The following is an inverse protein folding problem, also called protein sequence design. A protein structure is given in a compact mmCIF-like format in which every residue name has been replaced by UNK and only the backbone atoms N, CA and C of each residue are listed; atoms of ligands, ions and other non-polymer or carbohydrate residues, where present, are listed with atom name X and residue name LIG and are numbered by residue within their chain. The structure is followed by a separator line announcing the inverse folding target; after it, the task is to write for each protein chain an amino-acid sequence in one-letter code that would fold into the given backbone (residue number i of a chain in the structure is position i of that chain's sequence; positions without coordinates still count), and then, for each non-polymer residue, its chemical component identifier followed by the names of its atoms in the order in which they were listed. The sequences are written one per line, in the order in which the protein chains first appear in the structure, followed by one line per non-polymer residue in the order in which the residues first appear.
data_IF_785296027669
#
_entry.id   IF_785296027669
#
_cell.length_a   1.000
_cell.length_b   1.000
_cell.length_c   1.000
_cell.angle_alpha   90.00
_cell.angle_beta   90.00
_cell.angle_gamma   90.00
#
_symmetry.space_group_name_H-M   'P 1'
#
loop_
_entity.id
_entity.type
_entity.pdbx_description
1 polymer ?
#
# COMPACT_ATOMS: atom_id res chain seq x y z
N UNK A 1 30.62 -3.75 11.82
CA UNK A 1 30.32 -4.82 13.33
C UNK A 1 29.23 -5.79 13.15
N UNK A 2 29.52 -7.26 13.63
CA UNK A 2 28.32 -8.21 14.16
C UNK A 2 27.50 -7.61 14.37
N UNK A 3 26.05 -7.88 13.86
CA UNK A 3 24.84 -7.79 14.69
C UNK A 3 24.86 -8.53 15.93
N UNK A 4 24.94 -7.84 16.91
CA UNK A 4 24.68 -8.65 18.80
C UNK A 4 23.23 -9.06 18.77
N UNK A 5 22.68 -9.99 18.91
CA UNK A 5 22.01 -10.37 18.92
C UNK A 5 21.07 -9.72 20.59
N UNK A 6 21.90 -9.06 21.55
CA UNK A 6 21.80 -8.61 22.45
C UNK A 6 21.33 -7.32 22.49
N UNK A 7 21.19 -7.01 21.76
CA UNK A 7 21.73 -5.29 21.41
C UNK A 7 19.96 -4.54 20.42
N UNK A 8 18.86 -4.87 20.65
CA UNK A 8 17.71 -4.72 20.47
C UNK A 8 17.27 -3.39 20.99
N UNK A 9 16.68 -2.05 21.03
CA UNK A 9 16.14 -1.16 21.40
C UNK A 9 15.30 -0.75 20.44
N UNK A 10 14.20 0.15 21.06
CA UNK A 10 13.29 1.02 20.07
C UNK A 10 14.21 1.52 18.74
N UNK A 11 13.96 1.27 17.45
CA UNK A 11 14.51 1.22 16.31
C UNK A 11 13.64 2.19 15.42
N UNK A 12 13.94 3.49 15.67
CA UNK A 12 13.69 4.70 14.42
C UNK A 12 13.97 4.30 13.26
N UNK A 13 13.07 3.80 11.95
CA UNK A 13 13.17 3.64 10.73
C UNK A 13 12.85 4.63 9.89
N UNK A 14 13.72 4.62 8.66
CA UNK A 14 13.59 5.78 7.74
C UNK A 14 13.02 5.65 6.80
N UNK A 15 12.10 6.23 6.65
CA UNK A 15 10.41 6.23 5.92
C UNK A 15 10.92 6.59 4.29
N UNK A 16 10.61 5.34 3.46
CA UNK A 16 10.82 5.02 1.52
C UNK A 16 9.93 6.30 1.81
N UNK A 17 10.03 7.50 0.53
CA UNK A 17 8.90 8.20 0.30
C UNK A 17 8.70 7.95 -1.30
N UNK A 18 7.30 7.88 -1.22
CA UNK A 18 6.74 7.46 -2.59
C UNK A 18 6.12 8.76 -3.46
N UNK A 19 6.21 9.57 -3.95
CA UNK A 19 5.83 10.05 -4.93
C UNK A 19 4.39 9.45 -5.77
N UNK A 20 3.21 10.14 -5.80
CA UNK A 20 2.25 9.73 -6.55
C UNK A 20 1.53 11.17 -7.30
N UNK A 21 0.66 10.51 -8.16
CA UNK A 21 0.06 11.68 -8.79
C UNK A 21 -1.50 12.47 -8.13
N UNK A 22 -1.91 11.27 -7.19
CA UNK A 22 -2.89 11.95 -5.71
C UNK A 22 -2.69 12.35 -4.81
N UNK A 23 -0.89 12.32 -4.62
CA UNK A 23 -0.59 12.92 -3.27
C UNK A 23 -0.46 14.35 -2.83
N UNK A 24 -0.44 14.29 -1.49
CA UNK A 24 -0.40 15.90 -1.07
C UNK A 24 0.76 16.46 -0.47
N UNK A 25 1.04 17.70 -0.65
CA UNK A 25 1.85 18.56 -0.54
C UNK A 25 2.14 19.56 0.52
N UNK A 26 0.91 19.23 1.69
CA UNK A 26 0.64 19.42 2.96
C UNK A 26 1.09 18.25 3.64
N UNK A 27 2.01 18.28 4.54
CA UNK A 27 2.23 16.87 4.89
C UNK A 27 3.02 17.19 6.43
N UNK A 28 2.35 18.20 7.24
CA UNK A 28 2.57 18.21 8.43
C UNK A 28 1.71 17.43 9.48
N UNK A 29 1.98 17.18 10.90
CA UNK A 29 3.34 17.44 11.44
C UNK A 29 4.03 16.56 11.08
N UNK A 30 4.22 15.40 10.06
CA UNK A 30 4.64 13.96 9.69
C UNK A 30 6.08 14.34 9.06
N UNK A 31 5.95 15.47 8.19
CA UNK A 31 7.28 15.70 7.30
C UNK A 31 7.19 17.18 7.20
N UNK A 32 8.14 17.77 6.24
CA UNK A 32 8.39 18.93 5.68
C UNK A 32 7.42 19.16 4.64
N UNK A 33 6.84 20.56 4.32
CA UNK A 33 5.71 20.68 3.41
C UNK A 33 6.68 20.88 2.16
N UNK A 34 5.69 20.25 0.93
CA UNK A 34 6.60 20.11 -0.53
C UNK A 34 5.88 21.55 -1.26
N UNK A 35 7.08 22.09 -2.06
CA UNK A 35 6.63 23.21 -2.45
C UNK A 35 6.07 23.40 -4.09
N UNK A 36 5.26 23.53 -4.52
CA UNK A 36 4.67 23.71 -5.76
C UNK A 36 5.03 23.14 -7.17
N UNK A 37 6.60 23.04 -6.99
CA UNK A 37 7.23 22.92 -8.01
C UNK A 37 7.70 21.02 -7.91
N UNK A 38 7.49 20.61 -6.49
CA UNK A 38 7.86 19.62 -6.80
C UNK A 38 6.90 18.35 -6.17
N UNK A 39 7.01 17.56 -6.91
CA UNK A 39 6.03 15.99 -7.13
C UNK A 39 5.51 15.96 -5.59
N UNK A 40 4.04 16.05 -5.11
CA UNK A 40 3.37 15.63 -4.02
C UNK A 40 3.56 14.35 -4.13
N UNK A 41 3.82 14.04 -2.29
CA UNK A 41 4.12 12.76 -1.70
C UNK A 41 2.93 12.18 -1.72
N UNK A 42 2.63 11.19 -2.14
CA UNK A 42 1.72 9.87 -2.06
C UNK A 42 1.44 8.94 -0.60
N UNK A 43 2.65 8.18 -0.93
CA UNK A 43 3.32 7.13 0.55
C UNK A 43 4.29 7.34 1.14
N UNK A 44 4.64 7.41 2.21
CA UNK A 44 5.66 7.16 3.30
C UNK A 44 5.58 5.48 4.10
N UNK A 45 6.68 4.86 3.31
CA UNK A 45 6.59 3.26 3.70
C UNK A 45 7.32 3.71 5.02
N UNK A 46 6.99 2.96 6.04
CA UNK A 46 7.36 2.74 7.49
C UNK A 46 8.42 1.46 7.97
N UNK A 47 8.02 0.29 7.20
CA UNK A 47 8.29 -1.13 7.50
C UNK A 47 7.97 -2.12 6.12
N UNK A 48 9.76 -2.18 5.71
CA UNK A 48 9.47 -2.71 4.64
C UNK A 48 11.39 -3.63 5.29
N UNK A 49 11.61 -4.58 4.48
CA UNK A 49 12.92 -5.29 4.51
C UNK A 49 14.22 -4.44 4.06
N UNK A 50 14.05 -3.59 3.64
CA UNK A 50 15.19 -2.50 3.19
C UNK A 50 14.92 -1.49 3.66
N UNK A 51 14.20 -1.01 4.96
CA UNK A 51 14.02 0.09 5.71
C UNK A 51 14.92 0.12 6.39
N UNK A 52 16.17 1.22 6.58
CA UNK A 52 17.07 1.37 7.18
C UNK A 52 16.30 1.99 8.78
N UNK A 53 17.37 1.16 10.08
CA UNK A 53 17.60 2.14 11.04
C UNK A 53 18.19 3.60 11.06
N UNK A 54 17.75 4.40 11.63
CA UNK A 54 18.44 5.96 11.91
C UNK A 54 19.34 5.81 13.13
N UNK A 55 18.79 5.73 14.15
CA UNK A 55 19.21 5.33 15.56
C UNK A 55 20.16 4.38 16.15
N UNK A 56 21.34 4.94 17.21
CA UNK A 56 21.84 3.96 17.86
C UNK A 56 23.16 2.91 16.84
N UNK A 57 23.51 2.00 17.73
CA UNK A 57 24.56 1.55 17.17
C UNK A 57 23.96 0.35 16.15
N UNK A 58 22.99 0.35 15.49
CA UNK A 58 22.29 -0.47 14.28
C UNK A 58 21.97 -0.06 12.95
N UNK A 59 22.28 1.77 13.66
CA UNK A 59 21.95 2.77 12.44
C UNK A 59 22.82 2.39 11.10
N UNK A 60 22.15 2.34 9.93
CA UNK A 60 22.58 1.78 8.34
C UNK A 60 22.09 0.48 8.57
N UNK A 61 21.77 -0.45 9.48
CA UNK A 61 21.17 -2.00 9.52
C UNK A 61 19.49 -1.58 8.49
N UNK A 62 19.34 -2.84 7.92
CA UNK A 62 17.90 -2.29 7.24
C UNK A 62 17.58 -3.58 8.12
N UNK A 63 15.71 -3.68 8.30
CA UNK A 63 14.76 -4.79 9.24
C UNK A 63 15.46 -5.89 8.58
N UNK A 64 15.55 -6.23 7.29
CA UNK A 64 16.03 -7.39 6.78
C UNK A 64 17.24 -8.03 7.37
N UNK A 65 18.20 -7.57 7.45
CA UNK A 65 19.86 -7.68 8.14
C UNK A 65 19.37 -7.89 9.84
N UNK A 66 18.34 -7.49 9.89
CA UNK A 66 17.80 -8.04 11.29
C UNK A 66 17.03 -9.12 11.55
N UNK A 67 16.37 -8.83 10.96
CA UNK A 67 15.47 -10.28 11.02
C UNK A 67 16.23 -11.41 10.64
N UNK A 68 17.46 -11.88 10.07
CA UNK A 68 18.34 -12.55 9.64
C UNK A 68 18.92 -12.93 11.18
N UNK A 69 19.42 -11.86 11.77
CA UNK A 69 20.58 -11.92 12.76
C UNK A 69 19.73 -11.79 13.94
N UNK A 70 18.48 -11.56 14.09
CA UNK A 70 17.78 -11.26 15.83
C UNK A 70 16.70 -12.61 15.32
N UNK A 71 16.21 -12.97 14.46
CA UNK A 71 15.03 -13.80 14.20
C UNK A 71 14.35 -13.40 15.26
N UNK A 72 13.89 -14.48 16.31
CA UNK A 72 12.42 -14.44 17.01
C UNK A 72 12.89 -12.85 18.27
N UNK A 73 13.66 -12.82 18.72
CA UNK A 73 14.17 -11.56 19.27
C UNK A 73 13.42 -10.32 18.48
N UNK A 74 13.39 -10.24 17.17
CA UNK A 74 12.78 -9.05 16.31
C UNK A 74 11.23 -9.18 15.99
N UNK A 75 10.97 -10.65 15.99
CA UNK A 75 9.89 -10.44 15.26
C UNK A 75 8.39 -11.36 16.16
N UNK A 76 9.09 -11.79 17.53
CA UNK A 76 8.58 -12.90 18.17
C UNK A 76 8.87 -14.15 17.98
N UNK A 77 8.01 -15.36 18.66
CA UNK A 77 8.18 -16.78 18.26
C UNK A 77 7.18 -17.03 17.51
N UNK A 78 6.31 -16.61 16.87
CA UNK A 78 4.85 -17.08 16.42
C UNK A 78 5.26 -16.52 14.85
N UNK A 79 6.05 -15.84 14.49
CA UNK A 79 6.69 -15.56 13.04
C UNK A 79 7.43 -16.80 12.87
N UNK A 80 6.46 -17.55 11.43
CA UNK A 80 7.19 -18.16 10.33
C UNK A 80 7.86 -17.23 9.37
N UNK A 81 9.20 -17.75 9.18
CA UNK A 81 10.29 -17.21 8.44
C UNK A 81 9.17 -17.69 6.58
N UNK A 82 8.74 -16.83 5.72
CA UNK A 82 8.52 -16.42 5.04
C UNK A 82 9.31 -15.97 3.90
N UNK A 83 9.51 -16.10 2.61
CA UNK A 83 10.26 -15.53 1.15
C UNK A 83 9.39 -15.81 0.31
N UNK A 84 9.10 -14.31 -0.04
CA UNK A 84 8.61 -14.26 -1.33
C UNK A 84 9.10 -13.77 -2.36
N UNK A 85 8.33 -13.90 -3.95
CA UNK A 85 9.62 -12.80 -4.24
C UNK A 85 8.19 -11.44 -4.41
N UNK A 86 8.74 -10.16 -4.23
CA UNK A 86 7.94 -9.27 -4.38
C UNK A 86 7.42 -8.51 -6.16
N UNK A 87 5.94 -8.56 -6.16
CA UNK A 87 5.37 -8.91 -7.34
C UNK A 87 4.38 -7.62 -7.09
N UNK A 88 4.54 -7.31 -8.28
CA UNK A 88 3.19 -5.99 -9.06
C UNK A 88 2.96 -6.42 -9.97
N UNK A 89 1.37 -5.88 -10.18
CA UNK A 89 0.31 -6.42 -11.62
C UNK A 89 0.73 -5.77 -12.27
N UNK A 90 1.91 -4.47 -12.42
CA UNK A 90 1.99 -3.43 -13.02
C UNK A 90 3.70 -4.14 -13.31
N UNK A 91 4.06 -4.46 -14.79
CA UNK A 91 5.17 -5.07 -15.36
C UNK A 91 6.46 -3.72 -14.89
N UNK A 92 6.01 -2.56 -15.14
CA UNK A 92 6.64 -1.28 -14.70
C UNK A 92 6.96 -1.38 -13.78
N UNK A 93 6.62 -1.88 -12.65
CA UNK A 93 6.91 -2.16 -11.30
C UNK A 93 7.38 -3.12 -10.42
N UNK A 94 7.34 -4.46 -11.78
CA UNK A 94 7.75 -5.61 -11.65
C UNK A 94 8.90 -5.41 -11.34
N UNK A 95 9.84 -6.16 -10.30
CA UNK A 95 11.45 -6.26 -9.80
C UNK A 95 12.02 -7.88 -9.88
N UNK A 96 12.62 -8.46 -10.63
CA UNK A 96 13.74 -9.23 -10.76
C UNK A 96 14.75 -9.54 -9.58
N UNK A 97 13.58 -9.26 -8.59
CA UNK A 97 14.30 -9.65 -6.95
C UNK A 97 14.26 -11.36 -7.08
N UNK A 98 15.26 -11.87 -6.47
CA UNK A 98 15.11 -13.06 -5.60
C UNK A 98 14.16 -13.42 -4.29
N UNK A 99 13.61 -14.27 -4.25
CA UNK A 99 12.86 -14.54 -2.52
C UNK A 99 13.72 -14.12 -1.42
N UNK A 100 13.15 -13.23 -0.58
CA UNK A 100 14.23 -12.77 0.56
C UNK A 100 13.35 -12.59 1.88
N UNK A 101 13.55 -12.84 3.02
CA UNK A 101 13.28 -12.93 3.86
C UNK A 101 11.92 -11.75 4.14
N UNK A 102 10.63 -11.91 4.07
CA UNK A 102 9.92 -11.10 4.53
C UNK A 102 9.07 -10.28 5.76
N UNK A 103 9.52 -9.26 5.45
CA UNK A 103 9.04 -8.63 7.16
C UNK A 103 7.49 -8.34 7.21
N UNK A 104 6.82 -8.45 7.85
CA UNK A 104 5.00 -9.69 7.71
C UNK A 104 4.14 -8.16 7.50
N UNK A 105 4.67 -7.04 8.05
CA UNK A 105 3.55 -6.17 7.71
C UNK A 105 4.29 -5.14 7.19
N UNK A 106 3.61 -4.38 6.04
CA UNK A 106 3.66 -3.15 5.37
C UNK A 106 3.30 -2.09 6.17
N UNK A 107 3.26 -0.88 7.14
CA UNK A 107 3.14 -0.14 7.48
C UNK A 107 3.41 1.49 6.84
N UNK A 108 2.45 2.41 6.50
CA UNK A 108 2.56 3.41 5.45
C UNK A 108 1.35 4.81 6.00
N UNK A 109 2.43 6.09 5.96
CA UNK A 109 1.36 6.96 5.83
C UNK A 109 1.20 6.93 4.03
N UNK A 110 -0.03 7.38 4.19
CA UNK A 110 -0.39 7.72 3.19
C UNK A 110 -1.05 9.47 2.77
N UNK A 111 -0.73 9.86 2.22
CA UNK A 111 -1.34 11.46 1.75
C UNK A 111 -2.08 12.29 0.77
N UNK A 112 -3.47 12.12 0.75
CA UNK A 112 -4.40 12.24 -0.16
C UNK A 112 -4.78 13.75 -0.74
N UNK A 113 -4.35 13.97 -1.67
CA UNK A 113 -5.08 15.33 -2.21
C UNK A 113 -5.98 15.58 -3.47
N UNK A 114 -6.02 14.15 -4.36
CA UNK A 114 -7.19 13.75 -5.02
C UNK A 114 -7.42 11.85 -4.59
N UNK A 115 -8.68 11.81 -5.52
CA UNK A 115 -8.82 9.75 -5.40
C UNK A 115 -7.87 9.19 -5.87
N UNK A 116 -7.72 7.84 -5.17
CA UNK A 116 -6.77 6.88 -5.12
C UNK A 116 -7.33 5.74 -7.05
N UNK A 117 -6.74 5.32 -7.61
CA UNK A 117 -7.49 4.51 -8.18
C UNK A 117 -7.78 3.51 -7.54
N UNK A 118 -9.30 2.93 -8.67
CA UNK A 118 -10.39 1.92 -8.01
C UNK A 118 -9.18 0.78 -8.34
N UNK A 119 -9.74 -0.29 -6.86
CA UNK A 119 -8.54 -1.27 -6.88
C UNK A 119 -8.91 -2.51 -6.10
N UNK A 120 -8.64 -3.37 -6.70
CA UNK A 120 -8.90 -5.04 -5.63
C UNK A 120 -7.62 -5.60 -5.41
N UNK A 121 -7.31 -6.36 -4.47
CA UNK A 121 -6.14 -7.09 -3.49
C UNK A 121 -6.87 -8.22 -3.69
N UNK A 122 -5.34 -9.20 -4.00
CA UNK A 122 -5.75 -10.67 -3.69
C UNK A 122 -5.94 -11.84 -2.17
N UNK A 123 -6.49 -12.66 -2.39
CA UNK A 123 -6.10 -13.20 -0.99
C UNK A 123 -4.97 -14.03 -1.47
N UNK A 124 -4.15 -14.25 -0.05
CA UNK A 124 -3.26 -15.42 -0.47
C UNK A 124 -3.37 -16.40 -1.40
N UNK A 125 -4.08 -17.15 -0.90
CA UNK A 125 -4.19 -18.19 -2.29
C UNK A 125 -4.08 -18.35 -3.46
N UNK A 126 -4.81 -16.84 -3.93
CA UNK A 126 -4.73 -16.52 -4.96
C UNK A 126 -3.29 -15.77 -6.14
N UNK A 127 -2.94 -15.11 -4.71
CA UNK A 127 -1.35 -14.66 -5.20
C UNK A 127 -0.34 -15.19 -4.87
N UNK A 128 -0.67 -16.34 -4.56
CA UNK A 128 0.74 -17.57 -4.17
C UNK A 128 0.37 -18.01 -5.87
N UNK A 129 -0.60 -18.43 -6.04
CA UNK A 129 -0.59 -19.46 -7.07
C UNK A 129 -0.34 -18.56 -8.43
N UNK A 130 -0.81 -17.33 -8.66
CA UNK A 130 -1.05 -16.65 -9.76
C UNK A 130 0.31 -15.42 -9.95
N UNK A 131 0.62 -15.38 -9.04
CA UNK A 131 2.36 -13.98 -8.84
C UNK A 131 2.88 -14.48 -8.31
N UNK A 132 2.83 -15.74 -7.32
CA UNK A 132 4.23 -16.33 -6.33
C UNK A 132 4.62 -15.36 -5.17
N UNK A 133 3.44 -14.20 -5.23
CA UNK A 133 3.58 -13.48 -3.74
C UNK A 133 2.80 -13.92 -2.88
N UNK A 134 2.82 -12.75 -1.29
CA UNK A 134 1.93 -12.57 -0.63
C UNK A 134 0.53 -12.26 -1.13
N UNK A 135 -0.67 -11.82 -0.64
CA UNK A 135 -2.03 -11.61 -0.32
C UNK A 135 -1.92 -10.24 -0.37
N UNK A 136 -3.05 -9.17 -0.26
CA UNK A 136 -2.98 -7.99 0.83
C UNK A 136 -4.40 -7.48 0.62
N UNK A 137 -4.66 -7.80 2.26
CA UNK A 137 -5.75 -7.73 3.05
C UNK A 137 -4.74 -6.35 3.76
N UNK A 138 -5.59 -5.06 3.84
CA UNK A 138 -5.04 -3.85 4.63
C UNK A 138 -6.21 -3.48 5.59
N UNK A 139 -5.47 -2.63 6.50
CA UNK A 139 -6.55 -1.60 7.39
C UNK A 139 -5.68 -0.17 7.62
N UNK A 140 -6.79 0.28 7.45
CA UNK A 140 -6.73 2.08 7.53
C UNK A 140 -6.97 2.79 8.95
N UNK A 141 -6.16 3.86 9.45
CA UNK A 141 -6.53 4.32 10.83
C UNK A 141 -6.40 5.26 10.06
N UNK A 142 -7.46 5.98 9.98
CA UNK A 142 -7.84 7.95 9.67
C UNK A 142 -7.48 8.85 10.44
N UNK A 143 -5.98 9.42 10.03
CA UNK A 143 -5.21 10.15 11.31
C UNK A 143 -5.74 11.98 11.05
N UNK A 144 -6.27 11.97 9.66
CA UNK A 144 -6.61 13.48 9.70
C UNK A 144 -7.59 13.12 8.59
N UNK A 145 -8.59 14.14 8.72
CA UNK A 145 -9.41 13.73 7.35
C UNK A 145 -10.16 15.34 7.17
N UNK A 146 -10.44 15.73 5.95
CA UNK A 146 -11.18 17.04 5.40
C UNK A 146 -12.86 16.81 5.39
N UNK A 147 -13.45 18.10 5.57
CA UNK A 147 -15.15 17.71 6.34
C UNK A 147 -15.85 16.81 4.75
N UNK A 148 -14.98 16.73 4.04
CA UNK A 148 -15.63 15.92 2.74
C UNK A 148 -15.23 14.55 2.26
N UNK A 149 -14.34 14.62 3.35
CA UNK A 149 -13.19 13.34 3.30
C UNK A 149 -14.43 11.71 2.93
N UNK A 150 -13.76 10.67 2.21
CA UNK A 150 -14.56 9.80 2.43
C UNK A 150 -13.63 8.44 1.56
N UNK A 151 -14.11 7.72 1.89
CA UNK A 151 -13.29 6.43 1.38
C UNK A 151 -14.53 5.67 0.57
N UNK A 152 -14.33 4.76 -0.62
CA UNK A 152 -15.53 3.72 -1.00
C UNK A 152 -14.62 2.16 -0.58
N UNK A 153 -16.08 1.25 0.01
CA UNK A 153 -16.04 0.48 0.17
C UNK A 153 -16.84 -0.16 -0.74
N UNK A 154 -16.54 -1.21 -1.40
CA UNK A 154 -17.16 -2.54 -2.11
C UNK A 154 -18.18 -1.33 -3.03
N UNK A 155 -19.36 -2.22 -3.64
CA UNK A 155 -20.22 -1.49 -4.91
C UNK A 155 -21.69 -1.36 -4.35
N UNK A 156 -22.29 -0.48 -4.60
CA UNK A 156 -23.82 -0.33 -4.38
C UNK A 156 -24.57 -1.76 -5.12
N UNK A 157 -24.26 -2.12 -5.93
CA UNK A 157 -25.08 -2.99 -6.17
C UNK A 157 -24.07 -4.25 -6.98
N UNK A 158 -24.78 -5.62 -6.87
CA UNK A 158 -23.72 -6.64 -7.06
C UNK A 158 -23.74 -6.35 -8.53
N UNK A 159 -22.14 -6.61 -9.78
CA UNK A 159 -22.06 -7.38 -10.42
C UNK A 159 -21.31 -7.69 -10.25
N UNK A 160 -21.79 -9.29 -12.14
CA UNK A 160 -21.03 -10.39 -12.32
C UNK A 160 -19.60 -9.37 -12.60
N UNK A 161 -18.99 -10.73 -13.10
CA UNK A 161 -17.29 -10.14 -13.45
C UNK A 161 -17.30 -9.72 -15.03
N UNK A 162 -18.18 -9.53 -15.70
CA UNK A 162 -18.76 -9.14 -17.07
C UNK A 162 -18.91 -7.84 -17.15
N UNK A 163 -20.35 -7.97 -16.08
CA UNK A 163 -20.48 -6.28 -15.86
C UNK A 163 -19.59 -5.42 -15.02
N UNK A 164 -18.37 -6.04 -14.31
CA UNK A 164 -17.41 -5.48 -13.52
C UNK A 164 -16.36 -5.02 -14.37
N UNK A 165 -15.91 -5.54 -15.01
CA UNK A 165 -15.00 -5.42 -16.19
C UNK A 165 -15.36 -4.67 -17.33
N UNK A 166 -16.72 -4.21 -17.92
CA UNK A 166 -17.22 -3.61 -19.15
C UNK A 166 -17.33 -2.05 -18.10
N UNK A 167 -17.91 -2.53 -16.66
CA UNK A 167 -18.08 -0.80 -16.21
C UNK A 167 -16.69 -0.17 -15.69
N UNK A 168 -15.78 -0.57 -15.46
CA UNK A 168 -14.09 -0.26 -15.55
C UNK A 168 -13.78 0.26 -16.82
N UNK A 169 -14.11 -0.30 -18.19
CA UNK A 169 -13.81 -0.16 -19.41
C UNK A 169 -14.26 1.23 -19.84
N UNK A 170 -15.64 1.51 -19.28
CA UNK A 170 -16.54 2.64 -19.58
C UNK A 170 -16.43 3.79 -18.56
N UNK A 171 -15.98 3.76 -17.29
CA UNK A 171 -15.67 4.61 -16.20
C UNK A 171 -16.80 4.59 -15.79
N UNK A 172 -18.09 4.05 -16.27
CA UNK A 172 -19.47 3.80 -15.61
C UNK A 172 -19.19 2.80 -13.95
N UNK A 173 -17.68 2.51 -13.61
CA UNK A 173 -18.05 1.68 -12.27
C UNK A 173 -17.97 3.04 -11.20
N UNK A 174 -17.67 3.97 -11.59
CA UNK A 174 -17.61 5.29 -10.30
C UNK A 174 -19.14 5.57 -9.94
N UNK A 175 -20.07 5.36 -10.36
CA UNK A 175 -21.48 5.69 -9.89
C UNK A 175 -21.78 4.13 -9.00
N UNK A 176 -20.67 2.92 -9.15
CA UNK A 176 -21.37 2.36 -7.98
C UNK A 176 -21.13 1.89 -7.13
N UNK A 177 -19.89 2.72 -6.91
CA UNK A 177 -18.25 3.31 -5.76
C UNK A 177 -19.43 3.45 -4.48
N UNK A 178 -19.65 2.41 -3.22
CA UNK A 178 -19.57 2.68 -2.32
C UNK A 178 -18.95 3.59 -1.15
N UNK A 179 -19.73 5.14 -1.59
CA UNK A 179 -18.89 6.05 -0.61
C UNK A 179 -19.18 6.07 0.65
N UNK A 180 -18.18 5.81 1.80
CA UNK A 180 -18.59 5.97 2.97
C UNK A 180 -18.10 7.28 3.37
N UNK A 181 -18.43 8.40 4.09
CA UNK A 181 -17.70 9.57 4.97
C UNK A 181 -16.72 9.04 6.01
N UNK A 182 -15.58 9.50 6.30
CA UNK A 182 -15.03 9.23 7.59
C UNK A 182 -14.46 10.41 7.98
N UNK A 183 -14.05 10.51 9.37
CA UNK A 183 -13.37 11.17 9.94
C UNK A 183 -12.27 10.63 11.18
N UNK A 184 -11.05 11.73 11.37
CA UNK A 184 -9.86 11.62 12.15
C UNK A 184 -10.50 10.27 13.41
N UNK A 185 -9.57 9.40 13.46
CA UNK A 185 -9.92 8.44 14.71
C UNK A 185 -10.72 7.15 14.03
N UNK A 186 -11.13 6.98 12.63
CA UNK A 186 -12.07 5.67 12.15
C UNK A 186 -10.70 4.84 11.81
N UNK A 187 -11.26 3.17 12.17
CA UNK A 187 -10.33 2.46 11.68
C UNK A 187 -11.56 1.56 10.76
N UNK A 188 -10.74 0.91 9.65
CA UNK A 188 -11.32 0.84 8.76
C UNK A 188 -10.87 -0.74 7.99
N UNK A 189 -11.38 -1.51 8.21
CA UNK A 189 -10.72 -3.02 8.14
C UNK A 189 -11.00 -3.04 6.45
N UNK A 190 -10.53 -3.70 5.73
CA UNK A 190 -10.24 -3.75 3.69
C UNK A 190 -9.87 -5.20 3.82
N UNK A 191 -10.61 -6.35 3.61
CA UNK A 191 -10.15 -7.46 3.80
C UNK A 191 -9.94 -7.47 1.53
N UNK A 192 -8.69 -8.67 1.06
CA UNK A 192 -8.54 -8.93 -0.19
C UNK A 192 -9.85 -9.69 -0.85
N UNK A 193 -9.74 -9.22 -2.11
CA UNK A 193 -10.83 -9.30 -2.61
C UNK A 193 -12.30 -8.16 -2.57
N UNK A 194 -12.12 -7.46 -1.57
CA UNK A 194 -12.80 -5.75 -1.80
C UNK A 194 -12.39 -5.23 -2.33
N UNK A 195 -12.98 -4.50 -3.89
CA UNK A 195 -13.23 -3.83 -4.20
C UNK A 195 -13.11 -2.10 -3.95
N UNK A 196 -12.04 -1.38 -3.89
CA UNK A 196 -11.67 -0.03 -2.88
C UNK A 196 -11.19 1.44 -3.29
N UNK A 197 -11.60 2.14 -3.06
CA UNK A 197 -10.44 3.52 -2.96
C UNK A 197 -10.50 4.12 -2.08
N UNK A 198 -9.44 5.34 -1.67
CA UNK A 198 -8.86 6.50 -0.95
C UNK A 198 -9.52 7.80 -1.63
N UNK A 199 -10.32 8.13 -1.00
CA UNK A 199 -10.63 9.84 -1.58
C UNK A 199 -9.78 10.55 -1.42
N UNK A 200 -9.86 11.98 -1.96
CA UNK A 200 -9.01 12.60 -0.80
C UNK A 200 -8.39 13.47 0.34
N UNK A 201 -7.82 14.66 0.70
CA UNK A 201 -8.25 15.12 1.95
C UNK A 201 -8.11 14.30 3.07
N UNK A 202 -7.78 12.59 2.70
CA UNK A 202 -6.94 11.88 4.07
C UNK A 202 -5.30 12.49 4.38
N UNK A 203 -5.12 11.81 5.64
CA UNK A 203 -4.13 11.07 5.99
C UNK A 203 -4.27 10.46 6.65
N UNK A 204 -3.94 9.11 6.32
CA UNK A 204 -4.03 7.32 6.83
C UNK A 204 -2.94 6.54 7.05
N UNK A 205 -2.88 5.85 7.93
CA UNK A 205 -2.12 5.16 7.80
C UNK A 205 -2.46 3.52 7.84
N UNK A 206 -1.75 3.41 7.07
CA UNK A 206 -2.25 2.08 5.99
C UNK A 206 -1.41 1.01 6.64
N UNK A 207 -1.62 0.12 7.54
CA UNK A 207 -1.21 -1.56 8.18
C UNK A 207 -1.68 -2.58 7.01
N UNK A 208 -0.85 -3.21 5.94
CA UNK A 208 -1.33 -4.22 5.05
C UNK A 208 -0.29 -5.56 5.49
N UNK A 209 -0.46 -6.59 4.70
CA UNK A 209 0.42 -7.36 3.99
C UNK A 209 0.94 -6.71 3.08
N UNK A 210 3.00 -7.53 3.44
CA UNK A 210 3.51 -6.50 3.02
C UNK A 210 3.28 -7.12 1.22
N UNK A 211 2.77 -7.09 0.93
CA UNK A 211 2.60 -6.89 -0.71
C UNK A 211 2.18 -5.35 -1.30
N UNK A 212 2.69 -5.43 -2.96
CA UNK A 212 2.20 -4.46 -3.73
C UNK A 212 1.50 -4.72 -4.57
N UNK A 213 0.82 -6.27 -4.89
CA UNK A 213 -0.18 -6.36 -5.95
C UNK A 213 -1.39 -6.02 -5.67
N UNK A 214 -1.73 -5.25 -6.67
CA UNK A 214 -2.85 -4.18 -7.03
C UNK A 214 -3.28 -4.00 -8.04
N UNK A 215 -4.54 -4.62 -8.33
CA UNK A 215 -5.06 -4.61 -10.03
C UNK A 215 -6.24 -3.66 -9.86
N UNK A 216 -5.60 -2.82 -10.81
CA UNK A 216 -6.59 -1.31 -11.04
C UNK A 216 -7.73 -1.13 -12.01
N UNK A 217 -8.61 -1.76 -11.47
CA UNK A 217 -9.77 -1.33 -12.02
C UNK A 217 -10.12 0.06 -12.71
N UNK A 218 -9.94 1.26 -12.44
CA UNK A 218 -10.01 2.49 -12.81
C UNK A 218 -9.26 3.76 -12.02
N UNK A 219 -9.00 4.74 -13.01
CA UNK A 219 -8.17 5.53 -12.50
C UNK A 219 -8.33 7.02 -12.87
N UNK A 220 -9.74 6.86 -13.58
CA UNK A 220 -10.36 8.70 -13.46
C UNK A 220 -10.02 9.26 -14.88
N UNK A 221 -9.77 8.47 -15.70
CA UNK A 221 -8.85 9.38 -16.88
C UNK A 221 -7.54 10.06 -16.50
N UNK A 222 -7.07 9.55 -15.38
CA UNK A 222 -5.84 10.83 -14.98
C UNK A 222 -4.80 10.40 -15.51
N UNK A 223 -4.05 11.26 -16.26
CA UNK A 223 -2.86 10.79 -16.36
C UNK A 223 -1.78 10.55 -15.70
N UNK A 224 -1.11 9.49 -15.69
CA UNK A 224 0.51 9.39 -15.23
C UNK A 224 1.20 10.24 -14.85
N UNK A 225 2.45 10.13 -14.60
CA UNK A 225 3.68 11.30 -14.85
C UNK A 225 4.09 10.93 -16.16
N UNK A 226 4.16 10.22 -16.80
CA UNK A 226 4.72 10.03 -18.14
C UNK A 226 3.71 10.97 -19.24
N UNK A 227 2.50 11.36 -18.45
CA UNK A 227 1.24 12.06 -19.20
C UNK A 227 0.49 11.33 -20.08
N UNK A 228 0.74 9.84 -19.90
CA UNK A 228 -0.21 8.40 -20.19
C UNK A 228 -0.90 8.02 -19.27
N UNK A 229 -2.42 7.46 -19.85
CA UNK A 229 -2.91 6.83 -19.01
C UNK A 229 -2.02 5.61 -17.92
N UNK A 230 -2.49 5.41 -16.84
CA UNK A 230 -2.06 4.14 -16.09
C UNK A 230 -2.78 2.98 -16.73
N UNK A 231 -1.81 2.08 -16.30
CA UNK A 231 -2.15 0.70 -16.98
C UNK A 231 -3.26 0.49 -15.46
N UNK A 232 -4.30 -0.23 -16.41
CA UNK A 232 -5.43 -1.24 -15.58
C UNK A 232 -5.52 -2.62 -16.08
N UNK A 233 -5.90 -3.41 -15.52
CA UNK A 233 -5.91 -4.70 -14.86
C UNK A 233 -7.15 -5.26 -14.39
N UNK A 234 -7.80 -5.22 -15.59
CA UNK A 234 -9.32 -5.38 -15.15
C UNK A 234 -9.44 -6.89 -15.36
N UNK A 235 -9.24 -7.12 -16.22
CA UNK A 235 -8.98 -8.79 -16.80
C UNK A 235 -8.97 -9.53 -15.39
N UNK A 236 -7.65 -9.84 -15.16
CA UNK A 236 -6.50 -10.01 -14.31
C UNK A 236 -7.65 -9.78 -12.60
N UNK A 237 -7.74 -8.51 -12.76
CA UNK A 237 -8.33 -8.23 -11.21
C UNK A 237 -10.12 -8.34 -11.12
N UNK A 238 -10.48 -9.04 -12.19
CA UNK A 238 -11.90 -8.93 -12.01
C UNK A 238 -12.30 -10.79 -11.71
N UNK A 239 -10.86 -11.33 -11.69
CA UNK A 239 -10.45 -13.14 -11.07
C UNK A 239 -10.16 -13.06 -9.77
N UNK A 240 -10.08 -11.79 -8.94
CA UNK A 240 -9.87 -11.65 -7.61
C UNK A 240 -10.81 -11.45 -7.10
#
# INVERSE_FOLDING_TARGET
MAISPRTLYPLRLRPRREDKIWGARNLAPYFEPRSCSEPALGEAWLTYEQAEVENGPLAGRTLGELMEACGPRLLGNTHQKREYKRVSADPALARDEAPSPYFPLLTKLLFTSDVLSVQVHPPDAWALENAGGPGKTEMWYVIDAEPDAKVALGLTKHLDREQLADSARTGEIEQYLNWVPVQAGDAIFVPAGLLHTLGSGLKVCEIQQNSDLTYRFWDFNRPGADGKPRQLHIDEGATV
#
